data_IF_609902868523
#
_entry.id   IF_609902868523
#
_cell.length_a   1.000
_cell.length_b   1.000
_cell.length_c   1.000
_cell.angle_alpha   90.00
_cell.angle_beta   90.00
_cell.angle_gamma   90.00
#
_symmetry.space_group_name_H-M   'P 1'
#
loop_
_entity.id
_entity.type
_entity.pdbx_description
1 polymer ?
#
# COMPACT_ATOMS: atom_id res chain seq x y z
N UNK A 1 -23.82 -13.11 -13.46
CA UNK A 1 -23.41 -12.64 -12.42
C UNK A 1 -22.03 -12.00 -11.75
N UNK A 2 -21.71 -10.87 -11.25
CA UNK A 2 -20.50 -11.11 -11.09
C UNK A 2 -19.88 -11.51 -10.00
N UNK A 3 -18.33 -12.16 -9.86
CA UNK A 3 -17.66 -12.80 -9.13
C UNK A 3 -15.96 -12.64 -9.28
N UNK A 4 -15.02 -13.23 -7.85
CA UNK A 4 -13.68 -13.29 -8.54
C UNK A 4 -14.01 -14.71 -7.43
N UNK A 5 -13.31 -15.39 -8.00
CA UNK A 5 -12.70 -16.86 -6.76
C UNK A 5 -11.17 -17.02 -7.10
N UNK A 6 -10.68 -16.94 -8.37
CA UNK A 6 -9.38 -17.28 -8.29
C UNK A 6 -8.53 -15.98 -9.48
N UNK A 7 -7.77 -15.82 -9.59
CA UNK A 7 -6.61 -15.11 -10.38
C UNK A 7 -6.22 -15.30 -11.91
N UNK A 8 -6.49 -16.43 -12.45
CA UNK A 8 -6.30 -16.88 -13.90
C UNK A 8 -7.86 -16.88 -13.96
N UNK A 9 -8.99 -16.83 -13.78
CA UNK A 9 -10.55 -16.62 -14.55
C UNK A 9 -10.33 -15.82 -15.58
N UNK A 10 -10.91 -15.23 -16.70
CA UNK A 10 -10.81 -14.51 -17.75
C UNK A 10 -11.51 -12.93 -16.80
N UNK A 11 -10.37 -12.29 -16.86
CA UNK A 11 -10.89 -10.45 -16.37
C UNK A 11 -11.90 -10.11 -17.49
N UNK A 12 -13.04 -9.86 -16.98
CA UNK A 12 -13.94 -8.99 -17.28
C UNK A 12 -13.69 -7.49 -17.16
N UNK A 13 -14.07 -6.83 -15.75
CA UNK A 13 -14.14 -5.81 -14.87
C UNK A 13 -13.03 -5.43 -14.69
N UNK A 14 -12.03 -4.57 -14.30
CA UNK A 14 -10.85 -4.09 -13.63
C UNK A 14 -11.27 -2.39 -13.03
N UNK A 15 -10.82 -2.70 -11.84
CA UNK A 15 -10.69 -0.75 -11.28
C UNK A 15 -9.08 -0.79 -11.77
N UNK A 16 -8.92 0.41 -12.08
CA UNK A 16 -7.49 0.63 -12.58
C UNK A 16 -7.54 2.14 -11.73
N UNK A 17 -6.25 2.26 -10.97
CA UNK A 17 -6.29 3.54 -10.53
C UNK A 17 -6.07 4.83 -11.34
N UNK A 18 -5.62 5.50 -10.70
CA UNK A 18 -5.38 7.04 -11.34
C UNK A 18 -4.08 8.05 -10.41
N UNK A 19 -3.49 8.75 -11.11
CA UNK A 19 -2.50 9.45 -10.75
C UNK A 19 -3.24 11.00 -10.91
N UNK A 20 -2.46 11.72 -10.11
CA UNK A 20 -2.83 13.54 -10.47
C UNK A 20 -2.30 14.06 -11.90
N UNK A 21 -3.43 15.04 -12.30
CA UNK A 21 -3.19 15.24 -13.48
C UNK A 21 -1.84 16.53 -12.93
N UNK A 22 -1.21 16.64 -14.49
CA UNK A 22 0.43 17.57 -14.02
C UNK A 22 0.11 18.83 -13.51
N UNK A 23 -1.08 19.36 -13.60
CA UNK A 23 -1.54 21.10 -12.87
C UNK A 23 -1.68 20.83 -11.47
N UNK A 24 -1.43 19.37 -11.14
CA UNK A 24 -1.72 19.63 -9.72
C UNK A 24 -0.12 20.52 -8.70
N UNK A 25 0.90 20.08 -9.68
CA UNK A 25 2.10 20.26 -9.34
C UNK A 25 2.24 22.17 -9.48
N UNK A 26 1.90 22.70 -10.28
CA UNK A 26 2.08 24.27 -11.08
C UNK A 26 2.31 25.17 -9.78
N UNK A 27 1.58 24.53 -8.61
CA UNK A 27 2.04 25.54 -7.34
C UNK A 27 3.30 25.26 -7.27
N UNK A 28 4.22 24.43 -6.84
CA UNK A 28 5.62 24.28 -6.58
C UNK A 28 5.98 25.40 -7.06
N UNK A 29 6.67 25.91 -6.13
CA UNK A 29 7.67 27.66 -6.38
C UNK A 29 8.75 26.85 -7.01
N UNK A 30 9.64 25.68 -6.96
CA UNK A 30 10.92 25.23 -7.29
C UNK A 30 10.74 24.72 -8.41
N UNK A 31 11.39 25.55 -9.16
CA UNK A 31 10.67 24.51 -10.98
C UNK A 31 11.41 23.24 -11.00
N UNK A 32 12.70 22.97 -10.31
CA UNK A 32 13.31 21.79 -10.49
C UNK A 32 12.50 20.75 -10.27
N UNK A 33 12.13 21.08 -8.50
CA UNK A 33 11.05 19.88 -8.04
C UNK A 33 9.15 19.87 -9.03
N UNK A 34 8.88 20.76 -9.28
CA UNK A 34 7.65 21.22 -10.54
C UNK A 34 7.46 20.55 -11.26
N UNK A 35 9.32 20.53 -12.64
CA UNK A 35 8.92 19.94 -13.42
C UNK A 35 8.97 18.35 -13.15
N UNK A 36 9.63 18.15 -12.54
CA UNK A 36 9.95 16.49 -11.99
C UNK A 36 8.56 16.06 -11.75
N UNK A 37 8.18 16.76 -11.09
CA UNK A 37 6.49 15.78 -10.38
C UNK A 37 5.76 16.07 -12.18
N UNK A 38 5.38 17.27 -12.10
CA UNK A 38 4.71 16.96 -13.60
C UNK A 38 5.28 16.25 -14.43
N UNK A 39 6.94 15.74 -14.65
CA UNK A 39 7.02 14.64 -15.58
C UNK A 39 6.31 13.59 -15.01
N UNK A 40 6.83 13.26 -13.75
CA UNK A 40 5.91 11.71 -13.25
C UNK A 40 4.92 11.62 -13.33
N UNK A 41 3.90 12.47 -13.05
CA UNK A 41 2.55 12.48 -13.41
C UNK A 41 2.08 12.14 -15.16
N UNK A 42 2.69 12.85 -15.83
CA UNK A 42 2.26 12.63 -16.97
C UNK A 42 2.90 11.66 -17.53
N UNK A 43 4.22 10.85 -17.37
CA UNK A 43 4.25 9.60 -17.47
C UNK A 43 3.78 8.34 -16.72
N UNK A 44 3.34 8.47 -15.71
CA UNK A 44 2.65 7.76 -15.11
C UNK A 44 0.99 7.58 -15.98
N UNK A 45 0.26 8.72 -16.47
CA UNK A 45 -0.68 8.91 -16.68
C UNK A 45 -0.61 7.77 -18.42
N UNK A 46 0.22 7.96 -18.82
CA UNK A 46 0.70 7.07 -20.27
C UNK A 46 0.69 6.07 -20.05
N UNK A 47 1.66 5.63 -18.94
CA UNK A 47 1.55 4.24 -18.57
C UNK A 47 -0.12 3.49 -18.16
N UNK A 48 -0.32 4.03 -16.88
CA UNK A 48 -2.18 3.95 -17.05
C UNK A 48 -2.66 3.89 -18.42
N UNK A 49 -2.82 4.63 -19.56
CA UNK A 49 -3.32 4.68 -20.99
C UNK A 49 -2.71 2.95 -21.94
N UNK A 50 -1.60 2.64 -21.09
CA UNK A 50 -0.93 1.31 -21.81
C UNK A 50 -1.84 0.12 -21.06
N UNK A 51 -1.67 -0.08 -19.48
CA UNK A 51 -2.15 -0.85 -18.84
C UNK A 51 -4.17 -0.84 -19.73
N UNK A 52 -4.77 -0.04 -19.79
CA UNK A 52 -5.58 0.17 -19.86
C UNK A 52 -6.50 -0.05 -21.73
N UNK A 53 -5.43 0.06 -22.28
CA UNK A 53 -5.62 -0.57 -23.96
C UNK A 53 -5.19 -1.54 -23.93
N UNK A 54 -4.15 -2.58 -23.47
CA UNK A 54 -4.12 -3.57 -23.09
C UNK A 54 -5.13 -4.61 -22.71
N UNK A 55 -5.79 -4.37 -21.53
CA UNK A 55 -7.05 -4.49 -21.12
C UNK A 55 -7.91 -4.61 -21.99
N UNK A 56 -8.55 -3.51 -22.71
CA UNK A 56 -9.50 -3.32 -23.82
C UNK A 56 -9.49 -4.23 -25.07
N UNK A 57 -7.82 -4.28 -25.53
CA UNK A 57 -7.62 -5.66 -26.29
C UNK A 57 -8.12 -7.19 -25.84
N UNK A 58 -8.70 -7.28 -24.25
CA UNK A 58 -9.13 -8.84 -24.18
C UNK A 58 -10.80 -8.22 -23.60
N UNK A 59 -11.28 -7.18 -24.11
CA UNK A 59 -12.38 -7.29 -23.55
C UNK A 59 -13.02 -6.66 -22.09
N UNK A 60 -11.82 -6.07 -21.63
CA UNK A 60 -11.93 -6.06 -20.54
C UNK A 60 -12.57 -4.82 -20.24
N UNK A 61 -13.71 -4.82 -19.14
CA UNK A 61 -14.41 -3.22 -18.79
C UNK A 61 -12.83 -2.52 -18.27
N UNK A 62 -13.90 -1.37 -17.82
CA UNK A 62 -12.30 -0.54 -16.89
C UNK A 62 -13.31 0.55 -16.40
N UNK A 63 -13.08 0.27 -14.97
CA UNK A 63 -13.88 1.33 -14.13
C UNK A 63 -12.28 2.23 -13.53
N UNK A 64 -12.42 3.20 -13.64
CA UNK A 64 -10.84 4.45 -13.09
C UNK A 64 -11.32 4.84 -11.72
N UNK A 65 -10.49 4.58 -10.94
CA UNK A 65 -10.46 5.49 -9.54
C UNK A 65 -10.63 7.28 -9.51
N UNK A 66 -11.00 7.76 -9.12
CA UNK A 66 -11.64 9.05 -8.84
C UNK A 66 -10.59 10.03 -8.68
N UNK A 67 -10.46 11.79 -8.51
CA UNK A 67 -9.98 12.47 -8.03
C UNK A 67 -10.66 13.77 -8.23
N UNK A 68 -10.72 14.53 -7.72
CA UNK A 68 -11.49 16.01 -7.64
C UNK A 68 -10.35 16.75 -8.21
N UNK A 69 -11.30 17.66 -9.12
CA UNK A 69 -11.23 18.73 -9.97
C UNK A 69 -10.64 20.03 -8.73
N UNK A 70 -10.34 19.97 -7.44
CA UNK A 70 -10.48 20.50 -7.07
C UNK A 70 -8.67 20.16 -5.98
N UNK A 71 -7.59 20.67 -6.45
CA UNK A 71 -6.51 20.61 -5.81
C UNK A 71 -6.18 20.50 -4.29
N UNK A 72 -7.31 21.69 -3.93
CA UNK A 72 -7.24 21.87 -2.69
C UNK A 72 -7.77 20.81 -1.14
N UNK A 73 -8.35 19.68 -2.15
CA UNK A 73 -8.86 18.69 -1.40
C UNK A 73 -7.57 17.90 -1.20
N UNK A 74 -6.28 18.19 -1.32
CA UNK A 74 -5.47 17.29 -1.46
C UNK A 74 -4.41 17.96 -0.66
N UNK A 75 -4.49 19.36 -0.61
CA UNK A 75 -3.47 20.36 -0.09
C UNK A 75 -3.66 20.42 1.40
N UNK A 76 -1.81 20.49 2.30
CA UNK A 76 -2.27 21.12 3.29
C UNK A 76 -2.63 22.58 3.57
N UNK A 77 -2.26 23.20 4.13
CA UNK A 77 -2.63 24.83 4.89
C UNK A 77 -1.60 25.95 3.83
N UNK A 78 -0.56 25.00 3.21
CA UNK A 78 0.41 26.02 2.33
C UNK A 78 0.48 25.66 1.28
N UNK A 79 -0.68 25.11 0.75
CA UNK A 79 -0.71 24.77 -0.43
C UNK A 79 -0.15 23.51 -1.24
N UNK A 80 0.69 22.58 -0.26
CA UNK A 80 1.18 21.66 -1.05
C UNK A 80 0.26 20.58 -0.87
N UNK A 81 0.67 19.91 -2.11
CA UNK A 81 -0.37 18.79 -2.24
C UNK A 81 0.42 17.66 -1.64
N UNK A 82 -0.39 16.87 -0.31
CA UNK A 82 0.33 16.06 0.49
C UNK A 82 -0.20 14.80 0.83
N UNK A 83 -1.77 14.74 0.18
CA UNK A 83 -2.55 13.52 -0.22
C UNK A 83 -1.96 12.68 -1.20
N UNK A 84 -1.84 11.27 -1.30
CA UNK A 84 -1.47 10.79 -2.36
C UNK A 84 -2.89 10.38 -3.22
N UNK A 85 -2.13 10.47 -4.83
CA UNK A 85 -3.26 9.78 -5.78
C UNK A 85 -4.12 8.55 -5.08
N UNK A 86 -5.19 8.31 -6.32
CA UNK A 86 -5.36 7.18 -5.62
C UNK A 86 -5.08 5.97 -6.97
N UNK A 87 -3.90 5.49 -6.55
CA UNK A 87 -2.99 4.53 -7.38
C UNK A 87 -3.49 3.31 -7.83
N UNK A 88 -3.72 2.80 -6.27
CA UNK A 88 -3.33 1.16 -6.09
C UNK A 88 -5.01 0.90 -5.36
N UNK A 89 -5.74 0.84 -6.06
CA UNK A 89 -7.12 0.23 -5.90
C UNK A 89 -7.51 -0.58 -4.97
N UNK A 90 -6.22 -1.93 -5.33
CA UNK A 90 -6.12 -2.99 -4.87
C UNK A 90 -6.05 -3.02 -3.31
N UNK A 91 -5.59 -2.12 -2.75
CA UNK A 91 -4.79 -1.57 -1.35
C UNK A 91 -6.01 -1.66 -0.19
N UNK A 92 -7.68 -1.16 -0.90
CA UNK A 92 -8.54 -0.78 -0.40
C UNK A 92 -9.76 -1.93 -0.80
N UNK A 93 -9.66 -1.98 -2.09
CA UNK A 93 -10.64 -3.08 -2.29
C UNK A 93 -10.57 -4.81 -2.43
N UNK A 94 -11.69 -5.45 -2.58
CA UNK A 94 -11.17 -6.67 -3.21
C UNK A 94 -12.51 -7.37 -3.22
N UNK A 95 -12.58 -8.39 -4.55
CA UNK A 95 -13.83 -8.89 -5.03
C UNK A 95 -13.48 -10.30 -4.05
N UNK A 96 -14.67 -10.78 -3.42
CA UNK A 96 -14.49 -12.06 -2.70
C UNK A 96 -15.78 -13.23 -3.35
N UNK A 97 -15.88 -13.76 -4.09
CA UNK A 97 -17.10 -14.69 -4.54
C UNK A 97 -17.79 -13.37 -5.38
N UNK A 98 -18.92 -12.94 -5.35
CA UNK A 98 -20.06 -12.17 -5.53
C UNK A 98 -19.80 -11.09 -4.61
N UNK A 99 -19.30 -10.72 -3.71
CA UNK A 99 -19.25 -9.56 -2.97
C UNK A 99 -18.05 -8.73 -2.89
N UNK A 100 -18.02 -7.20 -3.10
CA UNK A 100 -16.85 -6.52 -3.19
C UNK A 100 -17.14 -5.48 -1.94
N UNK A 101 -15.52 -5.98 -1.61
CA UNK A 101 -15.50 -5.03 -0.13
C UNK A 101 -14.63 -3.58 -0.52
N UNK A 102 -15.06 -2.85 0.66
CA UNK A 102 -14.23 -1.54 -0.07
C UNK A 102 -15.02 -0.23 1.43
N UNK A 103 -13.91 0.53 1.24
CA UNK A 103 -14.25 1.58 2.71
C UNK A 103 -15.02 2.03 2.26
N UNK A 104 -15.75 3.16 3.36
CA UNK A 104 -16.97 2.92 3.40
C UNK A 104 -16.76 4.56 3.12
N UNK A 105 -17.61 5.52 2.41
CA UNK A 105 -17.63 6.95 2.46
C UNK A 105 -17.63 7.71 3.37
N UNK A 106 -17.28 7.43 4.27
CA UNK A 106 -16.47 7.76 5.65
C UNK A 106 -15.17 7.74 5.85
N UNK A 107 -14.57 7.12 4.87
CA UNK A 107 -13.24 6.66 5.06
C UNK A 107 -12.08 7.92 5.30
N UNK A 108 -12.90 9.43 4.72
CA UNK A 108 -12.06 10.42 5.44
C UNK A 108 -12.66 11.15 6.54
N UNK A 109 -13.72 9.99 7.33
CA UNK A 109 -13.87 10.78 8.71
C UNK A 109 -12.68 9.89 9.53
N UNK A 110 -12.12 8.80 9.17
CA UNK A 110 -11.14 8.27 9.81
C UNK A 110 -9.77 8.54 9.59
N UNK A 111 -9.33 10.00 9.48
CA UNK A 111 -8.46 9.97 9.67
C UNK A 111 -7.56 9.67 10.74
N UNK A 112 -6.95 8.61 10.80
CA UNK A 112 -6.60 7.81 11.65
C UNK A 112 -5.43 8.54 12.80
N UNK A 113 -5.93 8.48 14.15
CA UNK A 113 -5.05 9.40 14.65
C UNK A 113 -3.56 9.07 14.96
N UNK A 114 -3.54 7.62 14.38
CA UNK A 114 -2.22 6.96 14.24
C UNK A 114 -1.59 7.26 13.00
N UNK A 115 -1.81 8.24 11.83
CA UNK A 115 -1.47 8.84 10.89
C UNK A 115 -1.01 10.04 11.23
N UNK A 116 -1.81 10.83 12.08
CA UNK A 116 -1.65 11.94 12.56
C UNK A 116 -0.21 11.41 13.95
N UNK A 117 -0.33 10.63 14.79
CA UNK A 117 0.76 10.25 15.50
C UNK A 117 1.87 10.10 15.24
N UNK A 118 2.21 8.93 13.83
CA UNK A 118 3.49 8.98 12.59
C UNK A 118 4.07 10.47 12.11
N UNK A 119 3.06 11.45 11.71
CA UNK A 119 3.53 12.87 10.93
C UNK A 119 4.03 13.63 12.31
N UNK A 120 3.08 13.32 13.60
CA UNK A 120 3.88 13.87 14.70
C UNK A 120 5.30 13.28 15.33
N UNK A 121 5.78 12.03 15.28
CA UNK A 121 6.79 11.84 15.43
C UNK A 121 8.12 11.48 14.89
N UNK A 122 7.36 11.80 13.58
CA UNK A 122 9.19 11.81 12.12
C UNK A 122 8.71 13.29 11.96
N UNK A 123 8.32 14.41 12.48
CA UNK A 123 8.49 15.56 12.38
C UNK A 123 9.25 16.01 13.97
N UNK A 124 9.08 15.57 15.14
CA UNK A 124 9.77 15.40 16.17
C UNK A 124 11.16 14.86 15.66
N UNK A 125 11.25 13.72 15.39
CA UNK A 125 12.38 13.27 14.71
C UNK A 125 13.26 14.12 14.06
N UNK A 126 12.89 15.11 12.83
CA UNK A 126 13.79 15.35 12.25
C UNK A 126 14.22 16.91 12.98
N UNK A 127 13.64 16.98 13.93
CA UNK A 127 14.01 18.33 14.71
C UNK A 127 13.13 19.29 14.42
N UNK A 128 12.24 19.32 13.41
CA UNK A 128 11.41 20.36 12.88
C UNK A 128 10.26 20.78 13.45
N UNK A 129 10.22 20.63 14.90
CA UNK A 129 9.56 21.47 16.17
C UNK A 129 10.85 22.66 16.58
N UNK A 130 10.51 23.58 16.08
CA UNK A 130 11.03 25.05 16.17
C UNK A 130 11.34 25.28 17.54
N UNK A 131 9.87 25.23 18.36
CA UNK A 131 9.48 25.58 19.68
C UNK A 131 9.43 24.09 21.09
N UNK A 132 10.47 23.74 21.21
CA UNK A 132 10.90 22.61 22.28
C UNK A 132 9.81 23.39 23.40
N UNK A 133 9.78 24.07 24.01
CA UNK A 133 8.94 24.44 24.88
C UNK A 133 7.39 24.57 24.80
N UNK A 134 7.20 24.34 23.70
CA UNK A 134 5.39 24.50 23.50
C UNK A 134 4.91 23.26 24.43
N UNK A 135 4.18 23.96 25.81
CA UNK A 135 3.62 22.90 26.53
C UNK A 135 2.76 21.67 26.21
N UNK A 136 1.91 21.80 24.83
CA UNK A 136 1.02 20.44 24.36
C UNK A 136 2.55 19.64 23.65
N UNK A 137 3.02 20.72 22.89
CA UNK A 137 4.11 19.54 21.99
C UNK A 137 4.89 18.69 23.47
N UNK A 138 5.81 19.04 24.62
CA UNK A 138 5.99 18.75 25.40
C UNK A 138 4.84 17.84 26.04
N UNK A 139 3.90 17.96 26.53
CA UNK A 139 2.71 17.10 27.12
C UNK A 139 2.28 15.71 25.87
N UNK A 140 2.52 16.04 24.89
CA UNK A 140 2.40 15.03 23.69
C UNK A 140 3.11 13.98 23.86
N UNK A 141 4.69 14.53 23.42
CA UNK A 141 6.19 13.60 23.88
C UNK A 141 5.63 12.91 25.25
N UNK A 142 5.62 13.29 26.29
CA UNK A 142 5.45 12.85 27.72
C UNK A 142 4.48 11.87 27.62
N UNK A 143 3.09 11.97 26.71
CA UNK A 143 1.87 10.41 27.05
C UNK A 143 3.20 9.59 25.95
N UNK A 144 3.19 9.69 24.90
CA UNK A 144 4.00 8.82 24.05
C UNK A 144 5.52 8.20 24.60
N UNK A 145 6.10 8.80 25.53
CA UNK A 145 7.24 8.19 26.28
C UNK A 145 5.99 7.36 27.48
N UNK A 146 5.56 7.80 28.22
CA UNK A 146 5.06 6.89 29.34
C UNK A 146 4.13 5.94 28.68
N UNK A 147 3.86 5.70 27.45
CA UNK A 147 3.36 4.30 26.47
C UNK A 147 4.01 3.69 26.41
N UNK A 148 4.99 4.43 25.73
CA UNK A 148 6.74 3.00 25.27
C UNK A 148 7.19 2.70 26.35
N UNK A 149 7.61 3.83 27.97
CA UNK A 149 8.13 3.11 28.39
C UNK A 149 7.47 4.00 29.78
N UNK A 150 6.53 3.14 30.46
CA UNK A 150 5.80 3.48 31.70
C UNK A 150 6.78 4.02 32.82
N UNK A 151 6.65 4.78 33.60
CA UNK A 151 7.80 5.03 34.95
C UNK A 151 8.82 5.96 34.69
N UNK A 152 8.75 6.45 33.74
CA UNK A 152 10.05 7.41 33.81
C UNK A 152 10.58 8.68 34.17
N UNK A 153 9.57 8.90 35.06
CA UNK A 153 9.48 10.66 36.25
C UNK A 153 9.90 11.78 35.35
N UNK A 154 9.95 11.55 34.13
CA UNK A 154 10.69 12.99 33.35
C UNK A 154 9.74 13.64 33.04
N UNK A 155 10.08 14.74 33.09
CA UNK A 155 9.62 16.24 32.95
C UNK A 155 9.01 16.17 31.08
N UNK A 156 8.18 16.70 31.03
CA UNK A 156 7.74 16.61 29.38
C UNK A 156 8.49 17.13 29.05
N UNK A 157 9.63 18.34 28.96
CA UNK A 157 10.71 18.61 27.93
C UNK A 157 11.58 17.68 27.97
N UNK A 158 11.77 16.75 28.61
CA UNK A 158 13.11 15.65 29.00
C UNK A 158 12.55 14.55 28.31
N UNK A 159 11.30 14.36 28.14
CA UNK A 159 10.65 13.56 27.65
C UNK A 159 10.78 13.71 26.05
N UNK A 160 10.40 15.34 25.84
CA UNK A 160 10.42 15.24 24.09
C UNK A 160 12.04 15.35 23.57
N UNK A 161 12.98 15.37 24.49
CA UNK A 161 14.15 15.27 23.53
C UNK A 161 14.50 13.79 23.96
N UNK A 162 14.24 12.97 24.64
CA UNK A 162 14.70 11.85 24.96
C UNK A 162 14.16 11.04 23.50
N UNK A 163 12.57 11.54 23.38
CA UNK A 163 11.98 10.79 21.67
C UNK A 163 12.66 11.16 20.62
N UNK A 164 12.90 12.45 20.70
CA UNK A 164 14.19 13.04 19.75
C UNK A 164 15.07 12.33 19.11
N UNK A 165 15.97 12.13 20.53
CA UNK A 165 17.05 11.62 20.38
C UNK A 165 17.17 9.86 19.68
N UNK A 166 15.87 9.38 20.32
CA UNK A 166 15.96 7.51 20.09
C UNK A 166 14.86 7.76 18.77
N UNK A 167 14.35 8.76 17.90
CA UNK A 167 14.21 8.58 16.59
C UNK A 167 15.34 8.63 15.74
N UNK A 168 16.31 9.74 16.17
CA UNK A 168 17.79 9.91 15.08
C UNK A 168 18.32 8.46 15.22
N UNK A 169 18.42 7.56 16.38
CA UNK A 169 19.15 6.56 16.26
C UNK A 169 19.13 5.40 14.94
N UNK A 170 20.34 5.10 14.90
CA UNK A 170 20.17 4.61 13.72
C UNK A 170 19.58 2.86 13.31
N UNK A 171 18.86 2.52 14.35
CA UNK A 171 18.18 1.59 14.84
C UNK A 171 16.74 1.62 14.77
N UNK A 172 15.98 2.87 14.97
CA UNK A 172 15.00 2.84 15.38
C UNK A 172 13.75 1.89 15.57
N UNK A 173 14.30 1.35 17.03
CA UNK A 173 13.58 0.39 18.14
C UNK A 173 12.47 0.92 18.78
N UNK A 174 11.75 0.44 19.18
CA UNK A 174 10.83 0.74 20.82
C UNK A 174 10.88 -0.23 21.51
N UNK A 175 10.90 -0.67 22.55
CA UNK A 175 10.27 -1.87 24.11
C UNK A 175 9.24 -1.28 24.02
N UNK A 176 8.14 -2.09 23.94
CA UNK A 176 6.50 -2.00 24.19
C UNK A 176 6.50 -3.75 25.05
N UNK A 177 5.90 -3.73 25.67
CA UNK A 177 5.74 -5.18 26.80
C UNK A 177 6.79 -6.00 26.96
N UNK A 178 7.63 -5.84 26.94
CA UNK A 178 9.09 -6.58 26.50
C UNK A 178 9.87 -6.89 25.36
N UNK A 179 8.74 -6.49 24.08
CA UNK A 179 9.34 -6.88 23.29
C UNK A 179 9.61 -5.89 22.16
N UNK A 180 10.80 -5.93 21.43
CA UNK A 180 10.96 -5.24 20.72
C UNK A 180 10.78 -4.45 19.01
N UNK A 181 10.06 -3.41 18.74
CA UNK A 181 9.63 -3.27 17.59
C UNK A 181 10.11 -2.20 16.48
N UNK A 182 10.07 -2.33 15.51
CA UNK A 182 10.54 -1.28 14.08
C UNK A 182 9.61 -0.04 15.07
N UNK A 183 10.29 1.15 14.50
CA UNK A 183 9.36 2.45 15.60
C UNK A 183 8.26 2.48 14.62
N UNK A 184 8.54 2.25 13.42
CA UNK A 184 7.22 2.54 12.30
C UNK A 184 5.43 1.76 12.92
N UNK A 185 6.21 0.31 13.70
CA UNK A 185 4.86 -0.03 14.09
C UNK A 185 4.06 0.43 15.29
N UNK A 186 4.62 1.38 15.90
CA UNK A 186 4.17 2.27 17.24
C UNK A 186 2.87 2.14 17.22
N UNK A 187 2.40 2.72 16.10
CA UNK A 187 0.88 2.73 15.79
C UNK A 187 -0.24 1.75 15.89
N UNK A 188 0.42 0.58 15.25
CA UNK A 188 -0.20 -0.31 15.09
C UNK A 188 -0.16 -1.34 16.42
N UNK A 189 0.70 -1.25 17.44
CA UNK A 189 0.86 -1.72 18.76
C UNK A 189 0.36 -1.39 20.04
N UNK A 190 0.38 0.32 19.94
CA UNK A 190 0.17 1.02 21.24
C UNK A 190 -1.34 1.03 20.96
N UNK A 191 -2.23 1.59 22.09
CA UNK A 191 -3.27 1.79 22.11
C UNK A 191 -3.57 3.23 22.56
N UNK A 192 -3.62 3.83 21.69
CA UNK A 192 -3.89 5.33 21.49
C UNK A 192 -5.09 6.22 21.71
N UNK A 193 -5.97 5.98 22.73
CA UNK A 193 -6.92 6.37 23.17
C UNK A 193 -6.81 7.75 24.00
N UNK A 194 -6.06 7.71 24.89
CA UNK A 194 -5.45 8.88 26.02
C UNK A 194 -4.83 10.50 24.73
N UNK A 195 -3.65 8.98 23.98
CA UNK A 195 -3.49 10.11 22.91
C UNK A 195 -3.86 10.81 21.77
N UNK A 196 -5.41 10.19 21.22
CA UNK A 196 -6.46 10.40 20.47
C UNK A 196 -7.26 12.24 20.95
N UNK A 197 -7.19 11.58 22.27
CA UNK A 197 -8.19 13.07 23.01
C UNK A 197 -6.97 14.08 23.18
N UNK A 198 -5.71 14.05 23.46
CA UNK A 198 -4.92 15.01 23.65
C UNK A 198 -4.67 15.50 22.00
N UNK A 199 -4.20 15.00 20.88
CA UNK A 199 -3.75 15.25 19.60
C UNK A 199 -5.42 15.90 19.50
N UNK A 200 -7.11 15.58 19.56
CA UNK A 200 -8.13 16.67 19.74
C UNK A 200 -7.90 17.68 20.00
N UNK A 201 -7.14 17.24 21.42
CA UNK A 201 -7.17 19.06 22.39
C UNK A 201 -5.99 19.86 21.66
N UNK A 202 -4.92 19.36 21.23
CA UNK A 202 -3.99 20.00 20.65
C UNK A 202 -4.42 20.47 19.46
N UNK A 203 -5.37 20.41 18.61
CA UNK A 203 -6.29 20.79 17.33
C UNK A 203 -6.21 22.44 17.09
N UNK A 204 -6.75 22.78 18.51
CA UNK A 204 -7.36 24.24 18.62
C UNK A 204 -5.71 25.14 18.29
N UNK A 205 -4.66 24.56 18.71
CA UNK A 205 -2.99 25.00 18.43
C UNK A 205 -2.46 25.15 18.01
N UNK A 206 -0.76 25.07 17.86
CA UNK A 206 0.23 24.84 17.54
C UNK A 206 0.94 23.72 16.80
N UNK A 207 0.04 22.79 17.41
CA UNK A 207 0.29 21.11 16.60
C UNK A 207 0.03 20.83 15.69
N UNK A 208 -1.54 21.61 15.35
CA UNK A 208 -2.35 21.52 13.75
C UNK A 208 -1.43 22.11 13.16
N UNK A 209 -0.94 23.44 13.63
CA UNK A 209 -0.60 24.91 12.56
C UNK A 209 0.88 23.72 12.38
N UNK A 210 1.96 22.98 12.41
CA UNK A 210 2.90 22.13 12.17
C UNK A 210 2.63 20.94 11.51
N UNK A 211 1.36 20.00 11.68
CA UNK A 211 1.36 19.04 11.20
C UNK A 211 0.10 19.16 10.71
N UNK A 212 0.12 19.68 9.02
CA UNK A 212 -0.79 20.41 8.41
C UNK A 212 -1.01 18.87 7.48
N UNK A 213 -2.69 18.34 8.09
CA UNK A 213 -3.51 17.93 7.22
C UNK A 213 -4.21 18.11 5.63
N UNK A 214 -3.96 17.42 4.74
CA UNK A 214 -5.22 17.84 3.69
C UNK A 214 -6.44 18.42 4.49
N UNK A 215 -7.09 19.56 3.75
CA UNK A 215 -8.24 19.77 4.44
C UNK A 215 -9.18 18.74 3.57
N UNK A 216 -9.66 17.65 4.05
CA UNK A 216 -10.46 16.49 4.15
C UNK A 216 -11.81 17.15 3.99
N UNK A 217 -12.07 17.69 2.72
CA UNK A 217 -13.50 17.84 2.08
C UNK A 217 -13.39 16.39 1.25
N UNK A 218 -13.82 15.56 2.12
CA UNK A 218 -14.80 14.48 1.47
C UNK A 218 -14.43 14.00 0.08
N UNK A 219 -12.86 13.63 -0.80
CA UNK A 219 -13.64 13.11 -1.75
C UNK A 219 -12.97 12.32 -1.46
N UNK A 220 -14.29 11.34 -2.70
CA UNK A 220 -14.19 9.63 -2.45
C UNK A 220 -13.87 9.05 -3.70
N UNK A 221 -12.24 8.69 -3.69
CA UNK A 221 -11.71 7.95 -4.70
C UNK A 221 -12.49 6.73 -5.68
N UNK A 222 -13.61 6.35 -4.75
CA UNK A 222 -14.11 4.80 -5.07
C UNK A 222 -15.41 5.26 -5.93
N UNK A 223 -16.07 6.46 -5.70
CA UNK A 223 -17.08 6.61 -6.14
C UNK A 223 -17.88 6.12 -7.64
N UNK A 224 -16.86 6.36 -8.82
CA UNK A 224 -17.48 5.54 -9.57
C UNK A 224 -17.32 4.30 -10.09
N UNK A 225 -16.17 3.07 -8.90
CA UNK A 225 -16.49 2.11 -8.72
C UNK A 225 -18.02 1.56 -7.90
N UNK A 226 -18.07 2.30 -6.95
CA UNK A 226 -19.18 1.95 -6.00
C UNK A 226 -20.31 2.20 -7.27
N UNK A 227 -20.59 3.42 -7.85
CA UNK A 227 -22.00 3.62 -8.99
C UNK A 227 -22.01 2.43 -10.21
N UNK A 228 -20.55 2.14 -10.59
CA UNK A 228 -20.82 0.89 -11.32
C UNK A 228 -21.20 -0.40 -10.66
N UNK A 229 -20.60 -0.90 -9.29
CA UNK A 229 -21.15 -1.45 -8.40
C UNK A 229 -22.94 -1.52 -8.34
N UNK A 230 -23.38 -0.27 -8.08
CA UNK A 230 -25.39 -0.26 -7.84
C UNK A 230 -25.43 -0.42 -9.09
N UNK A 231 -24.93 0.41 -10.53
CA UNK A 231 -25.94 -0.13 -11.34
C UNK A 231 -25.75 -1.83 -11.96
N UNK A 232 -24.59 -2.07 -11.42
CA UNK A 232 -24.75 -3.71 -11.96
C UNK A 232 -25.29 -4.61 -10.90
N UNK A 233 -26.07 -4.18 -9.69
CA UNK A 233 -26.44 -5.05 -8.46
C UNK A 233 -25.38 -5.92 -7.46
N UNK A 234 -23.97 -5.69 -8.16
CA UNK A 234 -23.14 -5.94 -7.33
C UNK A 234 -23.31 -6.04 -5.55
N UNK A 235 -23.26 -7.01 -4.88
CA UNK A 235 -23.39 -6.69 -3.35
C UNK A 235 -22.27 -5.50 -2.70
N UNK A 236 -22.46 -4.63 -1.71
CA UNK A 236 -21.07 -3.82 -1.29
C UNK A 236 -21.23 -4.01 -0.20
N UNK A 237 -19.64 -4.67 0.65
CA UNK A 237 -19.62 -4.86 2.24
C UNK A 237 -18.76 -3.45 1.96
N UNK A 238 -18.85 -2.75 3.04
CA UNK A 238 -18.06 -1.56 3.54
C UNK A 238 -17.26 -2.48 4.76
N UNK A 239 -16.17 -2.60 4.54
CA UNK A 239 -15.37 -3.02 5.69
C UNK A 239 -13.52 -2.02 4.93
N UNK A 240 -12.66 -1.86 6.34
CA UNK A 240 -11.33 -1.18 6.21
C UNK A 240 -10.41 -1.88 6.09
N UNK A 241 -10.48 -3.65 6.38
CA UNK A 241 -9.66 -4.75 6.58
C UNK A 241 -9.54 -5.32 5.34
N UNK A 242 -10.95 -5.49 4.36
CA UNK A 242 -10.64 -6.42 3.55
C UNK A 242 -10.10 -5.77 2.25
N UNK A 243 -9.14 -6.05 1.34
CA UNK A 243 -8.66 -5.68 0.59
C UNK A 243 -7.63 -6.62 -0.53
N UNK A 244 -7.23 -6.79 -1.55
CA UNK A 244 -6.92 -7.60 -2.58
C UNK A 244 -5.03 -7.56 -2.27
N UNK A 245 -4.87 -6.48 -1.92
CA UNK A 245 -2.93 -6.80 -1.64
C UNK A 245 -2.88 -7.50 -0.41
N UNK A 246 -3.84 -7.42 0.57
CA UNK A 246 -3.62 -8.62 1.77
C UNK A 246 -3.73 -10.08 1.80
N UNK A 247 -4.38 -10.28 0.40
CA UNK A 247 -5.36 -11.73 -0.08
C UNK A 247 -5.15 -12.15 -1.47
N UNK A 248 -4.67 -13.73 -1.19
CA UNK A 248 -4.96 -14.14 -2.24
C UNK A 248 -6.04 -14.94 -2.76
N UNK A 249 -7.22 -15.07 -3.68
CA UNK A 249 -7.69 -15.83 -4.20
C UNK A 249 -7.34 -17.00 -4.83
N UNK A 250 -7.88 -18.03 -4.17
CA UNK A 250 -7.07 -19.67 -5.20
C UNK A 250 -8.63 -20.89 -4.83
N UNK A 251 -9.66 -20.18 -5.34
CA UNK A 251 -11.22 -21.09 -5.63
C UNK A 251 -11.71 -21.08 -3.94
N UNK A 252 -11.39 -21.97 -3.76
CA UNK A 252 -12.40 -22.47 -2.12
C UNK A 252 -11.52 -22.10 -0.83
N UNK A 253 -10.01 -21.50 -1.41
CA UNK A 253 -8.67 -21.17 -0.50
C UNK A 253 -8.89 -19.76 -0.32
N UNK A 254 -8.96 -18.73 0.87
CA UNK A 254 -8.31 -17.62 0.75
C UNK A 254 -6.91 -17.43 1.58
N UNK A 255 -5.85 -17.07 0.87
CA UNK A 255 -4.43 -17.13 1.53
C UNK A 255 -4.48 -15.19 2.18
N UNK A 256 -4.44 -15.39 3.67
CA UNK A 256 -4.02 -14.01 3.87
C UNK A 256 -2.47 -13.92 4.64
N UNK A 257 -1.73 -12.76 4.16
CA UNK A 257 -0.42 -13.07 4.46
C UNK A 257 -0.18 -12.64 6.30
N UNK A 258 0.85 -12.54 6.49
CA UNK A 258 0.89 -12.55 8.34
C UNK A 258 0.71 -11.25 8.90
N UNK A 259 -0.70 -10.69 9.10
CA UNK A 259 -0.92 -9.76 9.56
C UNK A 259 -0.80 -9.73 11.00
N UNK A 260 0.68 -9.99 11.31
CA UNK A 260 1.34 -8.99 12.92
C UNK A 260 0.78 -8.18 12.83
N UNK A 261 -0.28 -7.76 13.75
CA UNK A 261 -0.29 -6.90 14.60
C UNK A 261 -1.50 -5.38 13.47
N UNK A 262 -2.27 -5.78 13.18
CA UNK A 262 -3.80 -4.91 12.90
C UNK A 262 -4.49 -4.85 13.71
N UNK A 263 -4.44 -3.49 14.91
CA UNK A 263 -5.33 -3.74 15.72
C UNK A 263 -5.20 -4.56 17.87
N UNK A 264 -3.82 -5.20 17.04
CA UNK A 264 -3.83 -5.57 18.77
C UNK A 264 -4.30 -7.51 18.85
N UNK A 265 -4.93 -7.81 17.37
CA UNK A 265 -4.93 -9.05 17.12
C UNK A 265 -4.33 -10.07 16.59
N UNK A 266 -4.31 -11.06 17.77
CA UNK A 266 -3.18 -12.02 17.00
C UNK A 266 -3.60 -12.42 15.55
N UNK A 267 -3.05 -13.44 14.75
CA UNK A 267 -3.33 -14.26 13.89
C UNK A 267 -4.71 -15.54 13.98
N UNK A 268 -4.73 -15.57 15.29
CA UNK A 268 -5.64 -16.60 14.92
C UNK A 268 -6.90 -16.24 15.29
N UNK A 269 -7.10 -14.90 15.84
CA UNK A 269 -8.35 -14.27 16.42
C UNK A 269 -8.33 -13.53 14.74
N UNK A 270 -7.79 -12.73 13.92
CA UNK A 270 -8.06 -13.06 12.97
C UNK A 270 -8.51 -13.79 11.92
N UNK A 271 -8.16 -15.01 11.40
CA UNK A 271 -8.41 -16.22 11.64
C UNK A 271 -9.58 -16.37 11.59
N UNK A 272 -10.42 -16.37 12.72
CA UNK A 272 -11.54 -16.49 13.65
C UNK A 272 -12.66 -15.16 12.57
N UNK A 273 -12.39 -14.23 12.45
CA UNK A 273 -12.61 -12.92 12.35
C UNK A 273 -13.19 -13.53 10.72
N UNK A 274 -12.07 -13.99 9.76
CA UNK A 274 -12.13 -14.23 8.83
C UNK A 274 -12.95 -15.35 8.01
N UNK A 275 -12.70 -16.19 8.58
CA UNK A 275 -14.02 -17.23 8.60
C UNK A 275 -15.39 -17.25 9.16
N UNK A 276 -15.74 -16.04 9.64
CA UNK A 276 -17.02 -16.01 10.20
C UNK A 276 -17.52 -14.99 8.91
N UNK A 277 -16.46 -13.69 8.46
CA UNK A 277 -16.86 -13.48 7.34
C UNK A 277 -17.01 -13.41 5.82
N UNK A 278 -16.23 -15.21 5.42
CA UNK A 278 -16.08 -15.97 4.57
C UNK A 278 -16.36 -17.17 5.03
N UNK A 279 -17.87 -17.58 5.16
CA UNK A 279 -18.32 -19.11 5.82
C UNK A 279 -18.00 -20.17 4.40
N UNK A 280 -17.74 -19.94 3.46
CA UNK A 280 -17.67 -20.64 2.32
C UNK A 280 -16.40 -20.91 2.31
N UNK A 281 -15.30 -20.36 2.59
CA UNK A 281 -13.98 -20.26 1.93
C UNK A 281 -12.95 -21.31 3.18
N UNK A 282 -12.24 -21.87 2.78
CA UNK A 282 -11.46 -22.40 3.68
C UNK A 282 -10.17 -20.77 3.81
N UNK A 283 -9.85 -20.45 5.28
CA UNK A 283 -8.95 -19.44 5.40
C UNK A 283 -7.57 -19.72 5.75
N UNK A 284 -6.52 -19.37 4.77
CA UNK A 284 -4.86 -19.91 5.18
C UNK A 284 -3.97 -18.70 5.16
N UNK A 285 -3.10 -18.61 6.06
CA UNK A 285 -2.21 -18.06 6.01
C UNK A 285 -0.99 -18.23 5.94
N UNK A 286 -0.20 -17.41 4.88
CA UNK A 286 1.11 -17.58 4.61
C UNK A 286 2.15 -17.20 5.79
N UNK A 287 2.34 -18.24 6.12
CA UNK A 287 3.93 -17.80 7.06
C UNK A 287 4.75 -17.13 6.83
N UNK A 288 5.46 -15.94 7.44
CA UNK A 288 6.75 -15.44 6.85
C UNK A 288 6.41 -14.37 5.69
N UNK A 289 5.17 -14.27 5.21
CA UNK A 289 4.79 -13.50 4.10
C UNK A 289 4.05 -12.00 5.25
N UNK A 290 4.67 -11.39 4.67
CA UNK A 290 4.26 -9.60 5.10
C UNK A 290 2.95 -9.19 4.55
N UNK A 291 2.49 -8.24 4.76
CA UNK A 291 0.72 -7.51 4.67
C UNK A 291 0.68 -7.93 3.37
N UNK A 292 0.85 -7.03 2.61
CA UNK A 292 0.70 -7.03 1.18
C UNK A 292 1.10 -8.27 0.24
N UNK A 293 0.57 -9.61 -0.03
CA UNK A 293 0.68 -10.89 -0.32
C UNK A 293 1.29 -10.95 -1.67
N UNK A 294 0.58 -9.77 -2.66
CA UNK A 294 0.90 -10.02 -4.20
C UNK A 294 2.34 -9.08 -4.37
N UNK A 295 3.38 -8.78 -3.78
CA UNK A 295 4.42 -8.24 -3.31
C UNK A 295 5.37 -9.18 -3.38
N UNK A 296 4.52 -10.47 -2.61
CA UNK A 296 5.72 -12.31 -2.51
C UNK A 296 5.32 -13.18 -3.15
N UNK A 297 4.28 -13.34 -3.82
CA UNK A 297 3.78 -14.36 -4.72
C UNK A 297 2.69 -14.27 -5.39
N UNK A 298 2.67 -14.95 -6.27
CA UNK A 298 1.53 -14.90 -7.74
C UNK A 298 1.21 -16.16 -8.10
N UNK A 299 0.08 -16.78 -7.48
CA UNK A 299 -0.27 -17.65 -8.34
C UNK A 299 -1.08 -17.33 -9.77
N UNK A 300 -0.49 -17.85 -10.71
CA UNK A 300 -0.31 -17.54 -12.24
C UNK A 300 -1.87 -18.63 -13.02
N UNK A 301 -1.45 -19.53 -12.77
CA UNK A 301 -2.58 -20.79 -13.43
C UNK A 301 -2.42 -21.80 -12.44
N UNK A 302 -3.85 -22.59 -12.62
CA UNK A 302 -3.75 -24.04 -11.46
C UNK A 302 -2.17 -25.00 -11.90
N UNK A 303 -1.91 -24.77 -10.85
CA UNK A 303 -0.66 -25.62 -10.37
C UNK A 303 1.10 -24.95 -10.94
N UNK A 304 0.43 -23.75 -10.67
CA UNK A 304 2.03 -22.58 -10.66
C UNK A 304 2.04 -21.56 -9.82
N UNK A 305 2.88 -21.37 -9.15
CA UNK A 305 3.25 -20.18 -7.93
C UNK A 305 4.40 -19.85 -8.20
N UNK A 306 4.45 -18.39 -8.44
CA UNK A 306 5.73 -16.99 -8.85
C UNK A 306 6.21 -16.74 -7.54
N UNK A 307 7.54 -16.50 -6.91
CA UNK A 307 7.94 -16.39 -5.89
C UNK A 307 8.65 -15.41 -5.89
N UNK A 308 9.10 -14.58 -4.75
CA UNK A 308 10.59 -14.21 -4.17
C UNK A 308 10.96 -14.74 -3.28
N UNK A 309 9.85 -15.60 -2.26
CA UNK A 309 10.77 -16.70 -1.37
C UNK A 309 11.21 -17.71 -1.74
N UNK A 310 11.83 -18.57 -0.18
CA UNK A 310 12.16 -19.65 -0.71
C UNK A 310 10.87 -20.50 -1.32
N UNK A 311 11.02 -21.38 -2.01
CA UNK A 311 10.29 -22.42 -2.43
C UNK A 311 9.51 -22.89 -1.34
N UNK A 312 10.09 -23.54 -0.28
CA UNK A 312 9.97 -24.31 0.82
C UNK A 312 8.88 -23.43 1.63
N UNK A 313 8.64 -22.21 1.58
CA UNK A 313 7.62 -22.37 2.18
C UNK A 313 6.11 -22.20 1.66
N UNK A 314 6.25 -22.57 0.25
CA UNK A 314 4.75 -22.81 -0.32
C UNK A 314 4.70 -23.88 0.07
N UNK A 315 5.27 -25.15 0.43
CA UNK A 315 5.07 -26.99 -0.15
C UNK A 315 3.98 -27.21 0.84
N UNK A 316 3.93 -26.57 2.04
CA UNK A 316 2.58 -26.94 2.84
C UNK A 316 1.06 -26.68 2.24
N UNK A 317 1.29 -25.23 1.79
CA UNK A 317 0.49 -24.30 1.07
C UNK A 317 0.16 -24.46 0.49
N UNK A 318 0.34 -25.14 -0.96
CA UNK A 318 -0.05 -24.98 -2.46
C UNK A 318 1.02 -26.74 -2.55
N UNK A 319 0.33 -27.72 -2.48
CA UNK A 319 1.03 -28.93 -2.30
C UNK A 319 0.81 -29.65 -3.59
N UNK A 320 1.78 -30.07 -4.38
CA UNK A 320 1.80 -30.81 -5.74
C UNK A 320 1.86 -29.52 -6.71
N UNK A 321 1.77 -28.15 -6.25
CA UNK A 321 2.35 -27.04 -7.27
C UNK A 321 3.48 -26.81 -7.91
N UNK A 322 3.76 -26.25 -8.63
CA UNK A 322 5.12 -25.81 -9.25
C UNK A 322 5.20 -24.14 -8.84
N UNK A 323 6.49 -24.44 -7.69
CA UNK A 323 6.72 -23.14 -7.14
C UNK A 323 8.48 -22.44 -7.86
N UNK A 324 8.05 -21.38 -8.24
CA UNK A 324 9.39 -20.89 -9.35
C UNK A 324 9.49 -19.47 -8.31
N UNK A 325 10.92 -19.93 -7.82
CA UNK A 325 11.73 -18.73 -6.89
C UNK A 325 12.10 -17.83 -8.10
N UNK A 326 11.97 -16.23 -7.92
CA UNK A 326 12.21 -15.55 -8.92
C UNK A 326 13.64 -15.15 -7.81
N UNK A 327 15.10 -14.82 -8.64
CA UNK A 327 16.11 -13.87 -7.73
C UNK A 327 15.74 -13.13 -7.37
N UNK A 328 16.24 -12.18 -6.27
CA UNK A 328 15.73 -10.74 -6.41
C UNK A 328 16.95 -9.78 -7.13
N UNK A 329 17.43 -9.91 -8.08
CA UNK A 329 18.42 -8.80 -9.04
C UNK A 329 18.28 -8.07 -9.43
N UNK A 330 16.90 -7.54 -9.74
CA UNK A 330 16.11 -6.12 -10.39
C UNK A 330 16.44 -4.96 -9.85
N UNK A 331 16.40 -4.86 -8.86
CA UNK A 331 16.49 -3.26 -8.34
C UNK A 331 18.73 -3.25 -7.88
N UNK A 332 18.85 -4.18 -7.95
CA UNK A 332 20.55 -4.21 -7.52
C UNK A 332 21.38 -3.82 -8.99
N UNK A 333 20.30 -4.24 -9.98
CA UNK A 333 20.91 -3.72 -11.06
C UNK A 333 20.82 -2.41 -11.69
N UNK A 334 19.49 -1.51 -11.09
CA UNK A 334 19.40 -0.16 -11.22
C UNK A 334 20.36 0.48 -10.83
N UNK A 335 21.46 1.35 -11.57
CA UNK A 335 22.29 2.07 -10.91
C UNK A 335 22.24 3.35 -10.04
N UNK A 336 21.22 4.18 -10.86
CA UNK A 336 19.82 5.45 -9.62
C UNK A 336 19.57 4.88 -9.11
N UNK A 337 18.88 4.16 -8.68
CA UNK A 337 18.45 3.33 -7.70
C UNK A 337 19.12 2.93 -6.40
N UNK A 338 20.68 2.59 -6.72
CA UNK A 338 22.00 1.83 -6.10
C UNK A 338 22.24 3.48 -5.05
N UNK A 339 22.48 4.08 -6.23
CA UNK A 339 22.86 5.99 -6.15
C UNK A 339 21.92 6.37 -4.61
N UNK A 340 20.64 6.33 -4.80
CA UNK A 340 19.68 7.11 -4.10
C UNK A 340 19.21 6.60 -2.80
N UNK A 341 19.39 5.12 -2.70
CA UNK A 341 18.92 4.29 -1.55
C UNK A 341 19.63 4.69 -0.41
N UNK A 342 20.69 5.48 -0.41
CA UNK A 342 21.17 5.90 0.62
C UNK A 342 21.18 7.43 1.09
N UNK A 343 20.55 8.05 0.25
CA UNK A 343 19.75 9.24 0.13
C UNK A 343 18.45 9.24 1.03
N UNK A 344 17.67 8.94 0.45
CA UNK A 344 16.67 8.78 1.14
C UNK A 344 16.02 7.44 2.00
N UNK A 345 14.97 7.79 3.00
CA UNK A 345 13.93 7.06 3.78
C UNK A 345 13.71 5.38 3.03
N UNK A 346 12.77 6.36 2.13
CA UNK A 346 11.74 5.17 1.96
C UNK A 346 12.39 4.06 0.99
N UNK A 347 13.64 4.47 0.31
CA UNK A 347 14.22 3.46 -0.55
C UNK A 347 13.43 3.74 -2.00
N UNK A 348 13.13 4.86 -2.54
CA UNK A 348 12.77 5.46 -3.40
C UNK A 348 13.42 5.65 -4.72
N UNK A 349 12.60 6.08 -6.01
CA UNK A 349 13.46 6.58 -6.93
C UNK A 349 12.51 7.18 -8.17
N UNK A 350 12.92 8.25 -8.49
CA UNK A 350 12.63 8.36 -9.86
C UNK A 350 14.35 8.71 -11.01
N UNK A 351 13.90 7.80 -12.11
CA UNK A 351 14.92 7.78 -12.79
C UNK A 351 15.59 9.35 -13.74
N UNK A 352 16.25 9.39 -13.42
CA UNK A 352 16.94 10.71 -13.89
C UNK A 352 17.02 12.02 -13.01
N UNK A 353 16.46 11.48 -11.40
CA UNK A 353 16.60 12.63 -10.62
C UNK A 353 17.36 12.60 -9.27
N UNK A 354 18.09 11.36 -9.87
CA UNK A 354 19.30 11.01 -8.33
C UNK A 354 20.29 12.16 -7.86
N UNK A 355 20.24 13.29 -8.67
CA UNK A 355 21.33 14.82 -8.21
C UNK A 355 20.50 15.80 -8.25
N UNK A 356 18.93 15.55 -8.33
CA UNK A 356 17.79 16.82 -7.51
C UNK A 356 17.77 16.59 -6.27
N UNK A 357 18.92 17.11 -5.58
CA UNK A 357 18.45 17.28 -4.00
C UNK A 357 16.99 18.08 -3.60
N UNK A 358 16.64 19.03 -4.02
CA UNK A 358 15.78 19.94 -3.71
C UNK A 358 14.28 19.35 -3.84
N UNK A 359 14.14 18.11 -5.16
CA UNK A 359 13.24 17.13 -5.11
C UNK A 359 13.05 16.04 -3.89
N UNK A 360 14.74 15.56 -3.96
CA UNK A 360 14.77 14.75 -2.98
C UNK A 360 13.93 15.62 -1.41
N UNK A 361 14.73 16.37 -1.03
CA UNK A 361 14.41 17.20 0.37
C UNK A 361 12.79 17.85 0.23
N UNK A 362 11.99 17.72 -1.27
CA UNK A 362 10.77 18.27 -1.13
C UNK A 362 9.69 16.76 -0.86
N UNK A 363 10.24 15.44 -1.11
CA UNK A 363 9.45 14.76 -1.28
C UNK A 363 9.90 13.65 0.34
N UNK A 364 11.35 13.67 0.99
CA UNK A 364 11.16 13.26 2.32
C UNK A 364 10.50 14.04 3.20
N UNK A 365 10.00 15.69 2.77
CA UNK A 365 9.52 16.70 3.85
C UNK A 365 8.14 16.20 3.72
N UNK A 366 7.53 16.11 2.35
CA UNK A 366 6.31 15.94 1.98
C UNK A 366 5.37 14.97 1.66
N UNK A 367 6.26 14.47 0.69
CA UNK A 367 5.75 12.92 0.31
C UNK A 367 5.74 12.18 0.87
N UNK A 368 6.62 12.06 2.15
CA UNK A 368 6.92 10.43 2.45
C UNK A 368 5.99 9.04 2.70
N UNK A 369 4.84 9.81 3.02
CA UNK A 369 3.75 8.94 2.81
C UNK A 369 3.25 8.06 1.48
N UNK A 370 3.70 9.00 0.32
CA UNK A 370 3.61 8.19 -0.83
C UNK A 370 4.55 7.11 -1.48
N UNK A 371 6.01 6.96 -0.79
CA UNK A 371 6.88 6.72 -0.65
C UNK A 371 7.06 5.51 0.55
N UNK A 372 6.68 4.18 -0.16
CA UNK A 372 7.43 3.27 0.83
C UNK A 372 8.19 1.97 0.32
N UNK A 373 8.40 1.00 0.82
CA UNK A 373 9.44 -0.02 0.35
C UNK A 373 9.36 -0.27 -1.28
N UNK A 374 10.24 -0.24 -1.48
CA UNK A 374 10.25 -0.49 -3.06
C UNK A 374 10.08 -2.17 -3.37
N UNK A 375 10.65 -2.81 -2.09
CA UNK A 375 10.57 -4.59 -2.45
C UNK A 375 9.19 -4.97 -2.98
N UNK A 376 7.85 -4.31 -3.13
CA UNK A 376 7.25 -4.98 -3.67
C UNK A 376 7.29 -4.98 -5.23
N UNK A 377 7.46 -3.82 -5.45
CA UNK A 377 7.54 -3.41 -6.81
C UNK A 377 8.87 -3.32 -7.87
N UNK A 378 10.11 -3.94 -7.31
CA UNK A 378 11.16 -3.90 -8.19
C UNK A 378 10.52 -5.42 -8.78
N UNK A 379 10.04 -6.31 -8.31
CA UNK A 379 9.35 -7.66 -8.69
C UNK A 379 8.63 -8.05 -9.83
N UNK A 380 9.43 -9.01 -10.79
CA UNK A 380 8.22 -9.09 -11.65
C UNK A 380 6.79 -10.33 -10.93
N UNK A 381 6.99 -10.58 -9.76
CA UNK A 381 5.21 -11.23 -9.49
C UNK A 381 4.52 -10.65 -8.82
N UNK A 382 4.48 -8.94 -9.10
CA UNK A 382 3.48 -8.34 -9.47
C UNK A 382 2.78 -8.26 -10.43
N UNK A 383 2.47 -8.96 -11.14
CA UNK A 383 1.81 -9.22 -12.35
C UNK A 383 0.14 -9.18 -12.46
N UNK A 384 -0.46 -8.84 -12.96
CA UNK A 384 -1.97 -8.89 -13.49
C UNK A 384 -2.08 -10.04 -14.37
N UNK A 385 -2.53 -11.13 -14.13
CA UNK A 385 -2.92 -12.55 -15.06
C UNK A 385 -4.66 -11.66 -15.46
N UNK A 386 -4.56 -11.70 -16.70
CA UNK A 386 -6.00 -11.38 -17.41
C UNK A 386 -6.41 -13.07 -17.74
N UNK A 387 -5.94 -14.00 -17.85
CA UNK A 387 -6.82 -15.15 -17.83
C UNK A 387 -5.76 -16.39 -17.82
N UNK A 388 -5.95 -17.53 -17.66
CA UNK A 388 -5.43 -18.73 -17.82
C UNK A 388 -3.32 -18.47 -19.01
N UNK A 389 -3.58 -17.85 -19.88
CA UNK A 389 -3.02 -17.66 -21.15
C UNK A 389 -2.35 -16.42 -20.74
N UNK A 390 -2.88 -15.50 -20.87
CA UNK A 390 -2.05 -13.88 -20.82
C UNK A 390 -2.24 -13.38 -19.71
N UNK A 391 -0.60 -12.94 -19.51
CA UNK A 391 -0.52 -12.22 -17.72
C UNK A 391 0.39 -10.57 -18.67
N UNK A 392 -0.09 -9.53 -17.71
CA UNK A 392 0.79 -8.45 -17.56
C UNK A 392 1.76 -8.44 -16.92
N UNK A 393 2.88 -7.79 -17.14
CA UNK A 393 4.46 -8.06 -16.37
C UNK A 393 4.91 -6.62 -16.76
N UNK A 394 5.69 -6.22 -15.24
CA UNK A 394 5.84 -4.76 -15.38
C UNK A 394 7.84 -5.13 -16.48
N UNK A 395 8.30 -6.22 -16.54
CA UNK A 395 9.50 -6.14 -17.12
C UNK A 395 9.92 -7.81 -17.68
N UNK A 396 10.68 -7.90 -18.00
CA UNK A 396 11.50 -8.85 -18.98
C UNK A 396 11.95 -9.74 -17.71
N UNK A 397 12.02 -10.85 -17.14
CA UNK A 397 13.03 -11.83 -16.19
C UNK A 397 12.44 -13.22 -17.43
N UNK A 398 14.07 -13.65 -17.26
CA UNK A 398 14.17 -14.99 -17.81
C UNK A 398 13.79 -16.00 -17.45
N UNK A 399 13.45 -16.21 -16.19
CA UNK A 399 13.23 -17.61 -15.66
C UNK A 399 11.89 -17.24 -15.39
N UNK A 400 11.35 -16.08 -15.70
CA UNK A 400 9.95 -16.44 -15.12
C UNK A 400 8.87 -16.18 -16.63
N UNK A 401 9.64 -16.25 -17.94
CA UNK A 401 9.42 -16.19 -18.92
C UNK A 401 9.73 -17.73 -20.03
N UNK A 402 10.62 -18.27 -19.47
CA UNK A 402 11.29 -19.68 -19.47
C UNK A 402 9.89 -20.63 -19.14
N UNK A 403 9.20 -20.29 -18.18
CA UNK A 403 8.66 -20.92 -17.38
C UNK A 403 7.12 -20.61 -17.66
N UNK A 404 6.65 -19.36 -18.20
CA UNK A 404 5.46 -19.26 -19.06
C UNK A 404 5.39 -19.83 -20.11
N UNK A 405 6.80 -20.10 -21.06
CA UNK A 405 6.89 -20.79 -22.41
C UNK A 405 6.48 -22.30 -21.68
N UNK A 406 6.41 -23.15 -21.05
CA UNK A 406 6.32 -24.18 -20.34
C UNK A 406 4.87 -24.71 -20.28
N UNK A 407 4.09 -23.53 -19.90
CA UNK A 407 2.90 -23.46 -19.36
C UNK A 407 1.89 -23.01 -20.42
N UNK A 408 2.35 -22.16 -21.48
CA UNK A 408 1.96 -21.75 -22.73
C UNK A 408 1.05 -20.45 -22.51
N UNK A 409 1.91 -19.89 -21.37
CA UNK A 409 1.10 -17.95 -20.98
C UNK A 409 2.02 -17.40 -22.00
N UNK A 410 1.51 -16.42 -22.38
CA UNK A 410 1.86 -15.37 -23.22
C UNK A 410 2.40 -14.31 -22.20
N UNK A 411 3.62 -13.69 -22.07
CA UNK A 411 3.84 -12.56 -21.37
C UNK A 411 3.14 -11.15 -22.23
N UNK A 412 2.29 -9.77 -21.30
CA UNK A 412 2.43 -8.70 -21.98
C UNK A 412 3.35 -7.21 -20.72
N UNK A 413 4.26 -7.27 -21.77
CA UNK A 413 5.09 -6.41 -20.51
C UNK A 413 5.04 -5.19 -20.94
N UNK A 414 4.94 -4.34 -19.92
CA UNK A 414 3.94 -3.04 -19.85
C UNK A 414 5.13 -2.50 -18.20
N UNK A 415 6.08 -1.83 -18.98
CA UNK A 415 6.91 -0.70 -18.07
C UNK A 415 6.28 0.19 -17.55
N UNK A 416 5.50 -0.23 -15.89
CA UNK A 416 4.95 0.93 -15.52
C UNK A 416 6.33 2.03 -14.58
N UNK A 417 6.63 2.73 -15.18
CA UNK A 417 8.20 3.55 -15.29
C UNK A 417 8.29 3.70 -13.81
N UNK A 418 7.28 4.33 -13.05
CA UNK A 418 7.88 5.26 -11.54
C UNK A 418 7.34 4.32 -10.46
N UNK A 419 6.79 3.20 -10.66
CA UNK A 419 7.15 2.02 -9.73
C UNK A 419 7.96 2.61 -8.42
N UNK A 420 9.07 2.72 -9.02
CA UNK A 420 10.07 2.41 -7.69
C UNK A 420 9.76 4.18 -6.85
N UNK A 421 8.95 4.80 -7.45
CA UNK A 421 8.55 6.13 -6.65
C UNK A 421 7.16 5.66 -5.81
N UNK A 422 5.92 5.06 -7.01
CA UNK A 422 4.62 5.10 -6.28
C UNK A 422 4.62 3.65 -5.33
N UNK A 423 5.28 2.86 -5.27
CA UNK A 423 5.63 1.48 -4.53
C UNK A 423 4.04 1.09 -5.30
N UNK A 424 4.01 1.00 -6.25
CA UNK A 424 3.09 -0.07 -7.31
C UNK A 424 3.24 -0.58 -8.38
N UNK A 425 3.06 -1.99 -8.74
CA UNK A 425 3.40 -2.58 -9.90
C UNK A 425 2.23 -2.59 -10.60
N UNK A 426 1.71 -3.47 -11.58
CA UNK A 426 0.65 -3.50 -12.40
C UNK A 426 -0.51 -4.07 -11.54
N UNK A 427 -0.24 -5.19 -10.54
CA UNK A 427 -0.89 -5.68 -9.94
C UNK A 427 -2.09 -4.68 -8.52
N UNK A 428 -0.58 -4.24 -8.34
CA UNK A 428 -1.12 -2.65 -7.26
C UNK A 428 -2.33 -1.52 -7.31
N UNK A 429 -1.94 -1.64 -9.07
CA UNK A 429 -2.60 -0.22 -9.85
C UNK A 429 -4.03 -0.97 -10.22
N UNK A 430 -4.74 -1.90 -9.79
CA UNK A 430 -5.25 -2.88 -10.38
C UNK A 430 -6.11 -3.48 -9.37
N UNK A 431 -7.33 -3.26 -9.59
CA UNK A 431 -8.36 -4.52 -8.79
C UNK A 431 -9.63 -4.85 -9.69
N UNK A 432 -9.39 -6.56 -9.46
CA UNK A 432 -10.31 -7.45 -10.03
C UNK A 432 -11.75 -7.07 -9.60
N UNK A 433 -12.97 -6.11 -10.51
CA UNK A 433 -13.90 -6.48 -9.96
C UNK A 433 -14.93 -7.55 -10.53
N UNK A 434 -14.65 -8.17 -11.70
CA UNK A 434 -15.25 -9.02 -11.91
C UNK A 434 -14.50 -10.73 -12.74
N UNK A 435 -14.57 -11.60 -12.41
CA UNK A 435 -13.91 -12.76 -13.36
C UNK A 435 -15.06 -13.70 -14.51
N UNK A 436 -14.67 -14.20 -14.73
CA UNK A 436 -15.65 -15.30 -15.39
C UNK A 436 -15.00 -16.50 -14.96
N UNK A 437 -15.48 -16.79 -14.16
CA UNK A 437 -15.54 -18.20 -13.44
C UNK A 437 -16.52 -18.72 -12.24
N UNK A 438 -16.22 -19.97 -11.84
CA UNK A 438 -16.91 -20.62 -10.61
C UNK A 438 -15.91 -21.19 -9.47
N UNK A 439 -15.96 -20.92 -8.28
CA UNK A 439 -15.46 -21.28 -7.07
C UNK A 439 -15.26 -23.04 -7.58
N UNK A 440 -14.13 -22.80 -7.60
CA UNK A 440 -13.08 -24.84 -7.28
C UNK A 440 -12.39 -24.97 -6.36
N UNK A 441 -12.17 -26.11 -6.12
CA UNK A 441 -11.97 -26.63 -4.95
C UNK A 441 -10.77 -27.29 -5.58
N UNK A 442 -9.21 -26.26 -5.11
CA UNK A 442 -8.11 -26.64 -5.79
C UNK A 442 -6.69 -28.43 -5.01
N UNK A 443 -7.66 -28.25 -3.60
CA UNK A 443 -7.35 -28.67 -2.68
C UNK A 443 -8.22 -29.71 -1.93
N UNK A 444 -8.76 -30.21 -2.15
CA UNK A 444 -10.03 -30.87 -2.10
C UNK A 444 -9.54 -32.03 -0.03
N UNK A 445 -8.45 -32.09 -0.50
CA UNK A 445 -7.99 -33.36 0.74
C UNK A 445 -7.74 -32.62 2.27
N UNK A 446 -8.51 -30.82 1.71
CA UNK A 446 -8.25 -29.99 3.12
C UNK A 446 -9.55 -29.80 4.12
N UNK A 447 -10.56 -31.02 3.29
CA UNK A 447 -11.80 -30.59 4.22
C UNK A 447 -11.84 -31.49 5.47
#
# INVERSE_FOLDING_TARGET
MHSVYQHWDPLKVCAVGRSFPPEFYSRIKNSKVRNAMERVAIETEEDYQKIISKLEEFNVEIVRTDISENVDDYCNDQGIVVAPPPMCPRDFTAMVGNKFYMPGGNYAKNFDVNEIVDKLLFKIAQKKFSNVSDPLVCKLAQKIEDILEPNHGLSPKSSLLKFQSRVTDKFKTFLYKDQEYPFWQVKHIVDFTELKELIIQAKCQTIYSNIKFPNNKHFYAFKSIEEWLNKNNVPIVYDEYINSATMTRVGKDLYFGNVNLIDGLNQDSLKVKWQKLFPNYRINTCNGIGGHVDGHFCPVVPGLILTLRDPKMFEETFPDWEVVSMPDEGWKKVEGFTKMKNKVRGKWWIAGEEDNDDLIDYIETWLHDWVSYVEETVFDVNMLVIDEKNVMCNGYNKVVFDTFDRYGITPHVINFRHRYFWDGGLHCNTSDISRFGDMKDFFPERD
#
